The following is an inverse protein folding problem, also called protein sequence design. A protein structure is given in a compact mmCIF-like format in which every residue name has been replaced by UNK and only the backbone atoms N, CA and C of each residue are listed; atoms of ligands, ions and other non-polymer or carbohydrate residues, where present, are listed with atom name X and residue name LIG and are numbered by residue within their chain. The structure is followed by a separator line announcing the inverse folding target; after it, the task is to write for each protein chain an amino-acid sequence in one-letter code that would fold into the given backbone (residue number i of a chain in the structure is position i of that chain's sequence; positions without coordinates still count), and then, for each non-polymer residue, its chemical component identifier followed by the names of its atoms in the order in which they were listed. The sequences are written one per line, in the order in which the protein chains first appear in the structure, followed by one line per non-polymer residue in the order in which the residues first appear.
data_IF_317648833539
#
_entry.id   IF_317648833539
#
_cell.length_a   1.000
_cell.length_b   1.000
_cell.length_c   1.000
_cell.angle_alpha   90.00
_cell.angle_beta   90.00
_cell.angle_gamma   90.00
#
_symmetry.space_group_name_H-M   'P 1'
#
loop_
_entity.id
_entity.type
_entity.pdbx_description
1 polymer ?
#
# COMPACT_ATOMS: atom_id res chain seq x y z
N UNK A 1 56.41 -7.50 -8.71
CA UNK A 1 56.38 -6.18 -8.05
C UNK A 1 54.96 -6.02 -8.58
N UNK A 2 54.09 -6.33 -7.00
CA UNK A 2 54.13 -5.18 -6.15
C UNK A 2 53.44 -3.74 -6.12
N UNK A 3 51.79 -3.96 -6.36
CA UNK A 3 50.78 -2.79 -5.81
C UNK A 3 49.40 -3.16 -5.36
N UNK A 4 49.69 -4.11 -4.31
CA UNK A 4 48.03 -4.27 -3.77
C UNK A 4 47.99 -3.13 -2.55
N UNK A 5 47.07 -2.59 -2.47
CA UNK A 5 46.64 -1.62 -1.04
C UNK A 5 46.68 -0.15 -1.72
N UNK A 6 45.71 0.70 -1.63
CA UNK A 6 45.07 1.50 -0.66
C UNK A 6 43.35 1.87 -1.04
N UNK A 7 42.63 1.70 -0.74
CA UNK A 7 42.07 1.94 0.40
C UNK A 7 40.90 3.37 -0.68
N UNK A 8 39.44 2.84 -0.64
CA UNK A 8 38.29 2.78 0.68
C UNK A 8 37.99 4.62 -0.32
N UNK A 9 36.76 5.12 -0.34
CA UNK A 9 35.62 5.36 0.28
C UNK A 9 34.32 5.88 -0.83
N UNK A 10 33.09 5.45 -0.11
CA UNK A 10 32.05 5.79 -0.27
C UNK A 10 30.96 5.78 -0.86
N UNK A 11 30.33 4.82 -0.97
CA UNK A 11 28.54 4.97 -0.97
C UNK A 11 27.79 5.41 -1.94
N UNK A 12 26.88 4.67 -2.24
CA UNK A 12 25.92 4.42 -3.23
C UNK A 12 24.75 5.82 -3.77
N UNK A 13 23.57 5.08 -4.23
CA UNK A 13 22.44 6.27 -4.55
C UNK A 13 21.33 5.84 -4.13
N UNK A 14 20.31 6.37 -3.75
CA UNK A 14 19.20 6.21 -3.20
C UNK A 14 18.53 7.66 -3.52
N UNK A 15 16.94 7.36 -4.39
CA UNK A 15 16.49 8.63 -4.83
C UNK A 15 15.34 8.71 -3.42
N UNK A 16 14.82 10.40 -3.46
CA UNK A 16 13.29 11.27 -3.64
C UNK A 16 12.55 10.55 -2.53
N UNK A 17 11.74 11.87 -1.66
CA UNK A 17 10.45 12.00 -1.64
C UNK A 17 9.95 13.55 -1.24
N UNK A 18 9.37 14.50 -2.19
CA UNK A 18 8.92 15.95 -1.78
C UNK A 18 7.63 15.66 -1.23
N UNK A 19 7.17 15.86 -0.51
CA UNK A 19 5.78 16.28 0.45
C UNK A 19 5.00 17.18 -0.40
N UNK A 20 3.64 16.59 -1.45
CA UNK A 20 2.77 17.20 -1.88
C UNK A 20 1.80 17.78 -0.96
N UNK A 21 2.04 19.24 -0.75
CA UNK A 21 0.64 19.60 0.07
C UNK A 21 -0.49 20.05 -0.61
N UNK A 22 -1.65 19.83 -0.43
CA UNK A 22 -3.10 20.50 -1.18
C UNK A 22 -3.42 21.49 -0.67
N UNK A 23 -3.50 22.67 -1.68
CA UNK A 23 -3.82 24.56 -1.12
C UNK A 23 -3.96 25.06 -2.48
N UNK A 24 -3.74 24.80 -3.76
CA UNK A 24 -3.21 26.03 -4.74
C UNK A 24 -3.39 25.65 -6.10
N UNK A 25 -4.90 25.26 -6.50
CA UNK A 25 -4.93 25.54 -8.63
C UNK A 25 -5.77 26.70 -8.65
N UNK A 26 -5.34 27.83 -8.47
CA UNK A 26 -6.19 28.69 -9.43
C UNK A 26 -5.92 28.96 -11.05
N UNK A 27 -6.69 28.15 -11.67
CA UNK A 27 -6.96 28.62 -13.20
C UNK A 27 -7.87 30.05 -13.43
N UNK A 28 -7.50 30.44 -14.49
CA UNK A 28 -8.70 31.71 -14.58
C UNK A 28 -10.00 31.55 -15.28
N UNK A 29 -10.77 32.06 -14.81
CA UNK A 29 -12.26 32.22 -15.41
C UNK A 29 -13.10 32.69 -14.46
N UNK A 30 -13.71 33.66 -15.01
CA UNK A 30 -14.90 34.52 -15.00
C UNK A 30 -15.07 35.93 -14.24
N UNK A 31 -15.69 36.71 -14.85
CA UNK A 31 -15.84 37.99 -14.86
C UNK A 31 -17.31 38.23 -13.95
N UNK A 32 -17.08 39.49 -13.39
CA UNK A 32 -17.99 39.28 -12.11
C UNK A 32 -19.84 39.62 -12.33
N UNK A 33 -20.61 38.57 -12.38
CA UNK A 33 -22.32 39.06 -12.67
C UNK A 33 -22.86 39.47 -11.47
N UNK A 34 -23.72 40.61 -11.84
CA UNK A 34 -24.33 41.71 -10.80
C UNK A 34 -25.87 41.08 -11.14
N UNK A 35 -26.49 40.73 -10.01
CA UNK A 35 -27.74 40.47 -9.99
C UNK A 35 -28.44 40.30 -8.79
N UNK A 36 -29.11 42.27 -8.82
CA UNK A 36 -30.54 41.86 -8.93
C UNK A 36 -31.28 42.71 -7.82
N UNK A 37 -32.04 43.29 -7.45
CA UNK A 37 -32.76 43.85 -5.99
C UNK A 37 -33.53 42.24 -5.52
N UNK A 38 -32.86 42.25 -4.44
CA UNK A 38 -33.72 41.27 -3.70
C UNK A 38 -35.50 41.44 -3.27
N UNK A 39 -35.94 40.55 -3.21
CA UNK A 39 -37.30 40.41 -2.85
C UNK A 39 -37.90 40.35 -1.46
N UNK A 40 -38.60 41.08 -1.02
CA UNK A 40 -39.36 40.91 0.18
C UNK A 40 -39.01 39.76 1.38
N UNK A 41 -38.52 39.93 2.54
CA UNK A 41 -38.38 38.50 3.32
C UNK A 41 -39.75 37.98 3.54
N UNK A 42 -39.82 36.60 3.27
CA UNK A 42 -40.93 35.90 3.95
C UNK A 42 -41.76 35.86 5.36
N UNK A 43 -42.54 35.56 5.41
CA UNK A 43 -43.00 35.49 6.59
C UNK A 43 -42.46 34.58 7.22
N UNK A 44 -42.38 34.72 9.41
CA UNK A 44 -41.61 33.23 9.55
C UNK A 44 -42.39 32.05 9.62
N UNK A 45 -41.39 30.77 9.53
CA UNK A 45 -42.36 29.78 9.61
C UNK A 45 -43.21 29.64 10.96
N UNK A 46 -44.39 28.80 11.55
CA UNK A 46 -44.71 28.36 12.51
C UNK A 46 -43.98 27.83 13.49
N UNK A 47 -43.96 27.66 14.72
CA UNK A 47 -43.17 26.86 15.81
C UNK A 47 -43.64 25.41 15.29
N UNK A 48 -42.52 24.59 15.73
CA UNK A 48 -42.05 23.36 15.14
C UNK A 48 -42.02 22.57 16.58
N UNK A 49 -43.20 21.75 17.13
CA UNK A 49 -43.19 21.33 18.56
C UNK A 49 -42.58 19.49 18.38
N UNK A 50 -41.80 19.19 18.90
CA UNK A 50 -41.11 17.84 18.79
C UNK A 50 -41.95 17.01 20.16
N UNK A 51 -42.49 15.79 19.39
CA UNK A 51 -43.17 15.15 20.64
C UNK A 51 -42.21 14.59 21.40
N UNK A 52 -42.48 14.35 22.53
CA UNK A 52 -41.37 13.74 23.45
C UNK A 52 -41.48 12.11 23.35
N UNK A 53 -40.02 11.10 23.15
CA UNK A 53 -39.82 9.92 22.51
C UNK A 53 -40.01 9.46 23.79
N UNK A 54 -40.59 8.29 23.97
CA UNK A 54 -40.71 7.12 25.20
C UNK A 54 -39.38 6.65 25.31
N UNK A 55 -38.94 6.66 26.39
CA UNK A 55 -37.18 6.17 26.85
C UNK A 55 -37.59 4.94 27.41
N UNK A 56 -36.92 4.05 26.93
CA UNK A 56 -36.71 2.13 26.97
C UNK A 56 -36.01 2.42 28.25
N UNK A 57 -36.28 1.78 29.66
CA UNK A 57 -35.09 1.87 30.75
C UNK A 57 -34.00 0.95 30.07
N UNK A 58 -32.84 1.47 30.18
CA UNK A 58 -31.75 0.71 29.79
C UNK A 58 -31.24 -0.61 30.48
N UNK A 59 -30.82 -1.96 29.35
CA UNK A 59 -30.95 -3.07 29.73
C UNK A 59 -29.97 -2.91 30.96
N UNK A 60 -30.40 -4.25 32.23
CA UNK A 60 -29.05 -4.18 33.32
C UNK A 60 -28.10 -3.44 32.73
N UNK A 61 -27.19 -3.22 34.14
CA UNK A 61 -25.57 -3.43 33.72
C UNK A 61 -24.91 -4.47 33.91
N UNK A 62 -23.75 -5.17 32.84
CA UNK A 62 -23.13 -6.51 32.43
C UNK A 62 -22.72 -6.45 33.71
N UNK A 63 -23.05 -7.22 34.27
CA UNK A 63 -22.44 -8.12 35.47
C UNK A 63 -21.53 -8.66 35.05
N UNK A 64 -19.95 -8.98 35.18
CA UNK A 64 -19.01 -9.86 34.65
C UNK A 64 -20.08 -11.76 34.55
N UNK A 65 -20.53 -11.95 34.04
CA UNK A 65 -20.92 -13.32 34.20
C UNK A 65 -19.53 -14.39 33.95
N UNK A 66 -19.37 -14.91 34.98
CA UNK A 66 -18.19 -15.74 35.57
C UNK A 66 -17.98 -17.17 35.07
N UNK A 67 -18.57 -16.99 33.45
CA UNK A 67 -18.64 -18.04 32.32
C UNK A 67 -17.59 -17.78 31.99
N UNK A 68 -16.28 -18.42 32.70
CA UNK A 68 -15.01 -18.77 32.13
C UNK A 68 -15.30 -18.93 30.57
N UNK A 69 -15.06 -18.73 29.07
CA UNK A 69 -14.97 -19.13 28.41
C UNK A 69 -14.03 -20.18 28.26
N UNK A 70 -14.55 -21.70 27.89
CA UNK A 70 -13.82 -22.68 27.31
C UNK A 70 -13.30 -22.72 26.50
N UNK A 71 -12.17 -22.00 25.83
CA UNK A 71 -11.55 -21.74 24.81
C UNK A 71 -11.90 -23.24 23.71
N UNK A 72 -13.06 -23.00 23.23
CA UNK A 72 -12.96 -24.02 22.11
C UNK A 72 -11.67 -23.79 21.56
N UNK A 73 -10.92 -24.27 21.68
CA UNK A 73 -9.66 -24.73 20.58
C UNK A 73 -10.17 -25.12 19.13
N UNK A 74 -10.48 -24.14 18.46
CA UNK A 74 -10.81 -23.98 16.98
C UNK A 74 -8.96 -23.81 16.19
N UNK A 75 -8.48 -24.53 15.95
CA UNK A 75 -7.15 -25.14 15.48
C UNK A 75 -8.18 -23.66 13.86
N UNK A 76 -6.81 -22.74 14.07
CA UNK A 76 -6.83 -22.00 13.16
C UNK A 76 -6.68 -22.79 11.55
N UNK A 77 -7.40 -22.40 10.59
CA UNK A 77 -6.98 -23.02 9.23
C UNK A 77 -5.37 -22.30 8.68
N UNK A 78 -4.42 -23.02 9.37
CA UNK A 78 -3.21 -22.93 8.88
C UNK A 78 -2.90 -22.74 7.09
N UNK A 79 -3.44 -21.74 7.19
CA UNK A 79 -3.11 -21.14 5.79
C UNK A 79 -1.84 -20.41 6.08
N UNK A 80 -0.78 -21.50 5.81
CA UNK A 80 0.68 -21.51 5.78
C UNK A 80 0.99 -20.87 4.04
N UNK A 81 0.95 -19.73 4.04
CA UNK A 81 1.50 -18.74 3.30
C UNK A 81 2.58 -18.72 3.15
N UNK A 82 3.55 -19.76 3.21
CA UNK A 82 5.25 -20.42 2.70
C UNK A 82 4.98 -19.01 1.75
N UNK A 83 5.68 -18.09 1.32
CA UNK A 83 6.51 -17.66 0.52
C UNK A 83 6.71 -18.32 -0.61
N UNK A 84 6.16 -19.12 -1.49
CA UNK A 84 7.68 -19.61 -2.44
C UNK A 84 8.64 -18.76 -2.55
N UNK A 85 9.35 -19.12 -2.03
CA UNK A 85 10.75 -17.99 -2.25
C UNK A 85 11.03 -18.77 -3.78
N UNK A 86 10.91 -17.36 -4.30
CA UNK A 86 11.62 -18.15 -6.16
C UNK A 86 12.69 -18.45 -5.97
N UNK A 87 13.53 -18.75 -6.58
CA UNK A 87 14.76 -18.69 -6.74
C UNK A 87 15.74 -17.22 -6.92
N UNK A 88 16.87 -17.07 -6.29
CA UNK A 88 17.27 -16.29 -6.42
C UNK A 88 18.05 -15.78 -7.85
N UNK A 89 17.72 -14.55 -8.14
CA UNK A 89 18.37 -14.05 -9.48
C UNK A 89 19.91 -15.24 -10.06
N UNK A 90 20.54 -15.58 -9.23
CA UNK A 90 21.78 -15.47 -9.19
C UNK A 90 21.67 -17.61 -9.17
N UNK A 91 20.98 -18.14 -8.70
CA UNK A 91 20.59 -19.24 -9.04
C UNK A 91 19.99 -19.51 -10.14
N UNK A 92 18.91 -18.94 -10.77
CA UNK A 92 18.63 -18.62 -12.06
C UNK A 92 19.74 -18.40 -13.10
N UNK A 93 20.15 -17.57 -13.08
CA UNK A 93 21.46 -17.56 -13.46
C UNK A 93 22.05 -18.48 -13.90
N UNK A 94 22.59 -19.02 -13.09
CA UNK A 94 23.95 -20.84 -12.87
C UNK A 94 23.35 -21.75 -13.50
N UNK A 95 21.77 -21.90 -13.41
CA UNK A 95 21.26 -22.56 -14.31
C UNK A 95 21.05 -22.60 -15.70
N UNK A 96 20.75 -21.41 -16.23
CA UNK A 96 20.38 -20.87 -17.49
C UNK A 96 21.42 -21.06 -18.00
N UNK A 97 22.75 -20.64 -17.14
CA UNK A 97 24.38 -20.83 -17.90
C UNK A 97 24.76 -22.50 -18.41
N UNK A 98 24.26 -23.24 -17.35
CA UNK A 98 24.57 -24.61 -17.72
C UNK A 98 23.78 -25.09 -18.49
N UNK A 99 22.31 -24.82 -18.80
CA UNK A 99 21.70 -25.20 -19.82
C UNK A 99 21.92 -24.75 -21.34
N UNK A 100 22.65 -23.04 -21.30
CA UNK A 100 23.40 -22.91 -22.75
C UNK A 100 24.68 -23.70 -22.87
N UNK A 101 25.27 -24.20 -21.48
CA UNK A 101 26.33 -25.09 -21.61
C UNK A 101 25.96 -26.33 -22.40
N UNK A 102 25.01 -26.94 -22.29
CA UNK A 102 24.23 -28.20 -22.68
C UNK A 102 24.03 -28.05 -24.40
N UNK A 103 23.53 -26.97 -24.62
CA UNK A 103 22.89 -26.09 -25.93
C UNK A 103 24.55 -26.17 -27.11
N UNK A 104 26.02 -25.97 -26.38
CA UNK A 104 27.04 -25.69 -26.72
C UNK A 104 26.88 -24.53 -27.34
N UNK A 105 26.73 -23.30 -26.87
CA UNK A 105 26.64 -21.98 -27.16
C UNK A 105 27.81 -21.97 -26.54
N UNK A 106 28.89 -20.58 -27.24
CA UNK A 106 30.42 -20.29 -26.67
C UNK A 106 30.05 -19.24 -25.70
N UNK A 107 31.08 -18.70 -24.81
CA UNK A 107 30.82 -18.51 -23.35
C UNK A 107 30.33 -16.81 -23.42
N UNK A 108 30.58 -16.47 -24.85
CA UNK A 108 29.79 -15.14 -24.83
C UNK A 108 28.06 -15.09 -24.63
N UNK A 109 27.75 -16.09 -26.15
CA UNK A 109 26.87 -16.28 -26.27
C UNK A 109 25.87 -16.85 -25.08
N UNK A 110 26.69 -17.85 -24.44
CA UNK A 110 26.08 -18.41 -23.27
C UNK A 110 25.40 -17.25 -21.65
N UNK A 111 26.70 -16.02 -21.82
CA UNK A 111 26.13 -15.24 -21.25
C UNK A 111 24.89 -14.38 -21.45
N UNK A 112 24.84 -14.10 -22.80
CA UNK A 112 23.91 -13.58 -23.25
C UNK A 112 22.35 -13.69 -23.10
N UNK A 113 22.64 -15.46 -23.41
CA UNK A 113 21.84 -16.25 -23.17
C UNK A 113 20.97 -16.64 -21.48
N UNK A 114 21.98 -16.55 -20.56
CA UNK A 114 21.99 -16.72 -19.03
C UNK A 114 20.96 -15.60 -18.67
N UNK A 115 21.31 -14.27 -19.54
CA UNK A 115 20.82 -12.68 -19.06
C UNK A 115 19.46 -12.54 -19.09
N UNK A 116 18.98 -12.92 -20.35
CA UNK A 116 17.51 -13.54 -20.77
C UNK A 116 16.92 -14.46 -20.25
N UNK A 117 17.34 -15.91 -20.17
CA UNK A 117 16.85 -16.94 -19.31
C UNK A 117 16.47 -16.02 -17.81
N UNK A 118 17.33 -15.70 -17.03
CA UNK A 118 17.20 -15.47 -15.41
C UNK A 118 16.20 -14.30 -15.05
N UNK A 119 15.69 -13.63 -16.13
CA UNK A 119 14.64 -12.44 -16.12
C UNK A 119 13.25 -13.41 -16.60
N UNK A 120 13.28 -14.17 -17.00
CA UNK A 120 11.76 -15.10 -17.49
C UNK A 120 11.59 -15.52 -15.94
#
# INVERSE_FOLDING_TARGET
MAAALVLLICLGPAAAQIFQTPGTFQGPGNSPVIPYPTAPPRPAPPPVYVPQVPQMNSPPSFQLQNTKPSLVESDPPQTSLKPQHRKSYGQRFTRCLNEGAAMGLTPNERNSYARSCAQQ
#
